data_IF_187776126310
#
_entry.id   IF_187776126310
#
_cell.length_a   1.000
_cell.length_b   1.000
_cell.length_c   1.000
_cell.angle_alpha   90.00
_cell.angle_beta   90.00
_cell.angle_gamma   90.00
#
_symmetry.space_group_name_H-M   'P 1'
#
loop_
_entity.id
_entity.type
_entity.pdbx_description
1 polymer ?
#
# COMPACT_ATOMS: atom_id res chain seq x y z
N UNK A 1 0.22 19.80 -27.88
CA UNK A 1 -0.90 18.63 -27.20
C UNK A 1 -0.10 17.73 -26.76
N UNK A 2 1.14 17.38 -26.71
CA UNK A 2 2.03 16.16 -26.28
C UNK A 2 2.78 16.98 -24.99
N UNK A 3 2.95 17.92 -24.73
CA UNK A 3 3.76 18.91 -23.38
C UNK A 3 2.86 18.94 -22.11
N UNK A 4 1.75 19.05 -22.11
CA UNK A 4 0.85 19.13 -21.03
C UNK A 4 0.06 18.21 -20.55
N UNK A 5 0.65 16.55 -21.37
CA UNK A 5 -0.11 15.50 -20.40
C UNK A 5 1.55 15.12 -19.27
N UNK A 6 2.99 15.28 -20.06
CA UNK A 6 4.16 15.45 -19.13
C UNK A 6 4.09 16.16 -18.04
N UNK A 7 3.63 17.44 -18.18
CA UNK A 7 3.87 18.06 -17.56
C UNK A 7 2.54 17.90 -16.06
N UNK A 8 1.60 17.34 -16.66
CA UNK A 8 0.50 16.71 -15.35
C UNK A 8 1.15 15.56 -14.99
N UNK A 9 1.80 14.79 -14.94
CA UNK A 9 2.49 13.34 -14.57
C UNK A 9 3.55 14.21 -13.72
N UNK A 10 4.16 15.35 -13.74
CA UNK A 10 5.11 15.93 -12.41
C UNK A 10 4.49 16.67 -11.71
N UNK A 11 3.52 17.25 -11.91
CA UNK A 11 2.58 17.84 -10.80
C UNK A 11 1.92 17.19 -9.78
N UNK A 12 1.24 15.26 -10.28
CA UNK A 12 1.10 14.74 -9.14
C UNK A 12 2.82 14.13 -7.91
N UNK A 13 3.15 14.53 -8.31
CA UNK A 13 4.76 13.98 -7.30
C UNK A 13 4.72 14.84 -5.90
N UNK A 14 3.43 15.86 -6.31
CA UNK A 14 4.54 17.17 -4.76
C UNK A 14 2.65 17.42 -4.64
N UNK A 15 1.99 16.69 -3.67
CA UNK A 15 0.94 17.83 -2.54
C UNK A 15 1.19 16.62 -1.45
N UNK A 16 1.56 18.34 -0.39
CA UNK A 16 1.97 17.60 1.17
C UNK A 16 0.68 17.62 1.89
N UNK A 17 0.38 16.66 2.68
CA UNK A 17 -0.66 16.09 3.89
C UNK A 17 -0.40 15.17 4.22
N UNK A 18 -0.03 14.85 5.82
CA UNK A 18 0.82 13.79 6.43
C UNK A 18 -0.15 12.28 6.21
N UNK A 19 -1.14 12.06 5.21
CA UNK A 19 -1.88 11.14 4.50
C UNK A 19 -0.76 10.25 3.74
N UNK A 20 -1.03 8.81 3.22
CA UNK A 20 -0.78 7.65 2.78
C UNK A 20 -1.16 8.66 1.05
N UNK A 21 -2.65 8.88 1.16
CA UNK A 21 -3.66 9.50 -0.17
C UNK A 21 -2.94 10.95 0.33
N UNK A 22 -3.87 11.44 -0.95
CA UNK A 22 -4.00 12.68 -1.08
C UNK A 22 -5.41 13.15 -1.07
N UNK A 23 -6.05 14.30 -0.05
CA UNK A 23 -7.20 14.78 0.21
C UNK A 23 -8.06 14.27 -1.34
N UNK A 24 -7.91 14.15 -2.70
CA UNK A 24 -8.45 14.06 -3.51
C UNK A 24 -8.26 13.07 -4.00
N UNK A 25 -7.35 12.07 -3.61
CA UNK A 25 -7.37 10.42 -3.97
C UNK A 25 -8.21 10.02 -3.14
N UNK A 26 -7.94 10.51 -1.68
CA UNK A 26 -9.32 10.23 -0.59
C UNK A 26 -10.81 10.30 -0.77
N UNK A 27 -11.35 11.74 -1.50
CA UNK A 27 -12.46 11.80 -1.91
C UNK A 27 -13.04 11.01 -2.57
N UNK A 28 -12.16 10.91 -3.65
CA UNK A 28 -12.22 10.09 -4.96
C UNK A 28 -12.96 8.11 -4.52
N UNK A 29 -11.70 7.88 -3.82
CA UNK A 29 -12.08 6.47 -2.97
C UNK A 29 -12.84 6.62 -2.70
N UNK A 30 -13.75 7.59 -1.59
CA UNK A 30 -15.01 7.71 -0.85
C UNK A 30 -16.26 7.95 -1.84
N UNK A 31 -16.01 8.73 -2.31
CA UNK A 31 -16.94 8.67 -4.23
C UNK A 31 -17.44 7.32 -4.70
N UNK A 32 -16.06 6.36 -4.97
CA UNK A 32 -16.70 5.36 -5.65
C UNK A 32 -16.82 4.26 -4.68
N UNK A 33 -16.68 3.99 -3.01
CA UNK A 33 -16.84 2.81 -2.40
C UNK A 33 -18.45 3.44 -2.10
N UNK A 34 -19.25 4.57 -1.68
CA UNK A 34 -20.15 5.08 -1.51
C UNK A 34 -20.97 5.08 -2.45
N UNK A 35 -20.92 5.31 -3.23
CA UNK A 35 -21.83 5.39 -4.74
C UNK A 35 -21.72 4.42 -5.52
N UNK A 36 -20.93 3.99 -6.72
CA UNK A 36 -21.25 2.78 -8.32
C UNK A 36 -20.52 1.60 -6.71
N UNK A 37 -19.89 1.10 -6.19
CA UNK A 37 -19.73 -0.01 -5.56
C UNK A 37 -20.54 -0.46 -4.46
N UNK A 38 -21.20 0.73 -3.48
CA UNK A 38 -22.41 0.19 -2.74
C UNK A 38 -23.65 -0.13 -3.36
N UNK A 39 -23.85 0.14 -4.73
CA UNK A 39 -25.13 0.02 -5.38
C UNK A 39 -24.68 -1.82 -5.80
N UNK A 40 -23.34 -1.56 -6.51
CA UNK A 40 -23.48 -3.09 -7.01
C UNK A 40 -23.19 -4.03 -6.12
N UNK A 41 -22.69 -4.13 -4.87
CA UNK A 41 -22.97 -4.70 -3.70
C UNK A 41 -24.36 -5.05 -2.98
N UNK A 42 -25.10 -3.84 -3.25
CA UNK A 42 -26.46 -4.33 -2.93
C UNK A 42 -27.36 -5.36 -3.80
N UNK A 43 -27.00 -5.00 -4.97
CA UNK A 43 -27.97 -5.58 -6.50
C UNK A 43 -27.37 -7.41 -6.27
N UNK A 44 -25.89 -7.21 -5.73
CA UNK A 44 -25.51 -8.72 -5.37
C UNK A 44 -25.65 -9.11 -4.40
N UNK A 45 -26.46 -8.63 -3.65
CA UNK A 45 -26.67 -8.68 -1.73
C UNK A 45 -25.77 -9.15 -1.21
N UNK A 46 -24.41 -8.27 -1.06
CA UNK A 46 -23.12 -8.29 -0.32
C UNK A 46 -23.02 -7.36 0.77
N UNK A 47 -22.67 -8.04 1.62
CA UNK A 47 -23.17 -7.12 2.80
C UNK A 47 -21.82 -6.39 3.20
N UNK A 48 -20.81 -7.24 3.39
CA UNK A 48 -19.29 -7.22 4.06
C UNK A 48 -18.38 -7.77 3.17
N UNK A 49 -17.54 -6.66 2.91
CA UNK A 49 -16.30 -6.93 2.20
C UNK A 49 -15.14 -6.05 2.17
N UNK A 50 -13.99 -6.53 2.03
CA UNK A 50 -12.46 -5.86 2.15
C UNK A 50 -12.78 -4.78 0.84
N UNK A 51 -12.44 -3.68 0.51
CA UNK A 51 -11.77 -3.22 -1.16
C UNK A 51 -10.05 -2.79 -1.04
N UNK A 52 -9.52 -3.74 -2.07
CA UNK A 52 -7.98 -3.91 -2.32
C UNK A 52 -7.96 -3.82 -3.38
N UNK A 53 -6.98 -2.53 -3.41
CA UNK A 53 -6.32 -2.35 -4.96
C UNK A 53 -4.99 -1.81 -5.11
N UNK A 54 -4.98 -1.01 -6.09
CA UNK A 54 -3.06 -0.79 -6.49
C UNK A 54 -2.76 0.27 -6.85
N UNK A 55 -1.49 0.22 -8.18
CA UNK A 55 -1.37 1.01 -9.03
C UNK A 55 -0.76 2.40 -8.63
N UNK A 56 -0.69 2.95 -6.96
CA UNK A 56 -0.09 4.07 -6.37
C UNK A 56 0.88 3.75 -6.17
N UNK A 57 1.78 2.66 -6.08
CA UNK A 57 2.90 2.19 -5.18
C UNK A 57 3.31 2.67 -3.83
N UNK A 58 1.98 2.78 -3.43
CA UNK A 58 2.15 2.93 -2.30
C UNK A 58 1.19 2.04 -1.39
N UNK A 59 2.03 1.52 -0.46
CA UNK A 59 1.73 0.36 0.45
C UNK A 59 0.74 0.63 1.75
N UNK A 60 -0.82 0.75 1.74
CA UNK A 60 -1.50 0.84 3.23
C UNK A 60 -2.55 0.37 3.24
N UNK A 61 -2.80 0.51 4.73
CA UNK A 61 -4.18 -0.35 5.11
C UNK A 61 -4.99 0.58 6.10
N UNK A 62 -6.33 0.56 6.11
CA UNK A 62 -6.95 2.06 6.70
C UNK A 62 -8.30 1.28 6.88
N UNK A 63 -9.05 1.55 8.21
CA UNK A 63 -10.83 1.51 7.86
C UNK A 63 -11.11 3.09 7.25
N UNK A 64 -11.98 2.70 5.90
CA UNK A 64 -12.50 3.50 5.41
C UNK A 64 -14.13 4.19 6.10
N UNK A 65 -14.37 4.66 6.93
CA UNK A 65 -15.50 5.70 7.30
C UNK A 65 -16.32 5.50 6.17
N UNK A 66 -17.66 5.54 6.06
CA UNK A 66 -18.62 5.10 5.32
C UNK A 66 -19.62 6.45 5.53
N UNK A 67 -20.30 6.98 4.39
CA UNK A 67 -21.45 8.20 4.80
C UNK A 67 -22.53 7.28 5.52
N UNK A 68 -23.73 7.89 5.90
CA UNK A 68 -24.73 7.35 6.57
C UNK A 68 -24.57 6.21 7.64
N UNK A 69 -23.64 5.80 8.53
CA UNK A 69 -23.72 4.68 9.83
C UNK A 69 -23.36 3.32 9.30
N UNK A 70 -23.13 3.26 7.43
CA UNK A 70 -22.76 2.37 7.64
C UNK A 70 -21.25 1.70 8.85
N UNK A 71 -20.93 0.34 8.90
CA UNK A 71 -19.32 -0.07 9.57
C UNK A 71 -18.43 0.63 8.71
N UNK A 72 -17.43 1.23 8.87
CA UNK A 72 -15.74 1.22 8.69
C UNK A 72 -15.58 0.34 7.38
N UNK A 73 -15.44 0.63 6.28
CA UNK A 73 -15.02 -0.54 5.08
C UNK A 73 -13.12 -0.40 5.19
N UNK A 74 -12.63 -1.95 5.09
CA UNK A 74 -11.66 -2.56 5.46
C UNK A 74 -10.74 -1.74 3.40
N UNK A 75 -9.79 -1.12 3.90
CA UNK A 75 -9.35 -0.53 2.62
C UNK A 75 -8.07 -1.16 2.68
N UNK A 76 -7.18 -1.98 1.87
CA UNK A 76 -5.67 -1.85 1.26
C UNK A 76 -5.44 -1.56 0.19
N UNK A 77 -3.89 -1.21 -0.07
CA UNK A 77 -3.55 -0.37 -0.93
C UNK A 77 -2.10 -1.97 -1.36
N UNK A 78 -2.03 -2.52 -2.20
CA UNK A 78 -0.89 -3.55 -2.46
C UNK A 78 0.42 -2.77 -2.89
N UNK A 79 0.37 -1.50 -3.10
CA UNK A 79 2.01 -0.61 -3.13
C UNK A 79 2.56 -1.11 -4.38
N UNK A 80 3.75 -1.14 -4.70
CA UNK A 80 4.54 -1.56 -6.07
C UNK A 80 5.76 -2.23 -5.99
N UNK A 81 5.62 -3.15 -6.50
CA UNK A 81 7.14 -4.13 -6.53
C UNK A 81 8.64 -3.53 -7.45
N UNK A 82 7.75 -2.27 -8.10
CA UNK A 82 8.79 -1.71 -8.75
C UNK A 82 8.81 -0.41 -8.57
N UNK A 83 10.11 -0.05 -7.97
CA UNK A 83 10.30 1.18 -7.73
C UNK A 83 11.31 2.09 -9.09
N UNK A 84 10.82 3.04 -9.19
CA UNK A 84 11.59 4.11 -10.62
C UNK A 84 12.15 5.30 -9.85
N UNK A 85 12.02 5.26 -8.44
CA UNK A 85 12.66 7.00 -8.05
C UNK A 85 14.03 6.60 -7.93
N UNK A 86 14.69 7.95 -8.18
CA UNK A 86 15.84 7.92 -8.16
C UNK A 86 16.03 8.85 -6.59
N UNK A 87 14.92 9.04 -5.63
CA UNK A 87 14.74 9.68 -4.18
C UNK A 87 14.25 8.59 -3.50
N UNK A 88 14.52 8.83 -2.03
CA UNK A 88 13.34 7.84 -1.86
C UNK A 88 12.15 8.42 -1.10
N UNK A 89 11.29 7.41 -1.63
CA UNK A 89 9.60 8.42 -0.91
C UNK A 89 9.01 6.83 0.14
N UNK A 90 9.27 7.57 1.20
CA UNK A 90 8.69 6.64 2.38
C UNK A 90 7.67 6.14 2.36
N UNK A 91 6.72 6.45 1.55
CA UNK A 91 5.15 6.22 1.52
C UNK A 91 5.58 5.24 0.42
N UNK A 92 6.07 4.93 -0.74
CA UNK A 92 6.30 3.80 -1.91
C UNK A 92 6.51 2.28 -0.67
N UNK A 93 6.45 1.69 -1.73
CA UNK A 93 6.80 -0.43 -0.88
C UNK A 93 5.66 -1.24 -1.46
N UNK A 94 5.60 -2.44 -1.27
CA UNK A 94 5.00 -3.07 -1.39
C UNK A 94 4.06 -3.98 -0.55
N UNK A 95 3.30 -4.59 -0.94
CA UNK A 95 2.92 -5.42 0.27
C UNK A 95 1.90 -6.57 -0.31
N UNK A 96 1.99 -7.64 0.27
CA UNK A 96 1.15 -8.74 -0.40
C UNK A 96 -0.02 -8.80 0.12
N UNK A 97 -1.11 -9.03 -0.63
CA UNK A 97 -2.38 -9.26 0.39
C UNK A 97 -2.83 -10.40 0.11
N UNK A 98 -3.00 -11.13 1.38
CA UNK A 98 -3.92 -12.65 1.97
C UNK A 98 -4.94 -12.96 2.19
N UNK A 99 -5.78 -13.59 1.24
CA UNK A 99 -7.36 -14.29 2.08
C UNK A 99 -6.93 -15.80 2.03
N UNK A 100 -7.95 -15.75 3.10
CA UNK A 100 -8.29 -17.36 3.64
C UNK A 100 -9.57 -17.53 3.14
N UNK A 101 -9.69 -18.96 3.34
CA UNK A 101 -11.66 -18.74 2.74
C UNK A 101 -12.86 -18.82 3.82
N UNK A 102 -12.57 -18.10 4.64
CA UNK A 102 -13.71 -16.91 5.28
C UNK A 102 -13.76 -15.92 4.87
N UNK A 103 -12.37 -15.38 3.76
CA UNK A 103 -12.22 -14.23 3.31
C UNK A 103 -11.70 -12.73 4.30
N UNK A 104 -11.47 -13.91 5.18
CA UNK A 104 -10.82 -12.76 6.10
C UNK A 104 -9.25 -11.74 5.60
N UNK A 105 -9.31 -11.02 5.15
CA UNK A 105 -7.70 -9.91 4.60
C UNK A 105 -7.17 -9.77 5.81
N UNK A 106 -5.60 -10.24 5.19
CA UNK A 106 -4.39 -9.78 6.56
C UNK A 106 -3.20 -9.29 4.75
N UNK A 107 -2.64 -8.25 5.41
CA UNK A 107 -1.38 -7.59 4.71
C UNK A 107 -0.45 -7.69 5.18
N UNK A 108 0.27 -8.33 4.42
CA UNK A 108 1.80 -8.65 4.57
C UNK A 108 2.91 -7.41 3.65
N UNK A 109 3.09 -6.65 4.72
CA UNK A 109 3.65 -5.40 4.15
C UNK A 109 5.38 -5.67 4.05
N UNK A 110 5.88 -5.64 2.69
CA UNK A 110 6.82 -6.57 2.60
C UNK A 110 8.25 -5.72 3.13
N UNK A 111 8.43 -4.81 2.09
CA UNK A 111 8.86 -3.67 2.24
C UNK A 111 8.46 -1.90 2.24
N UNK A 112 9.09 -0.94 2.60
CA UNK A 112 8.58 0.61 2.57
C UNK A 112 9.92 1.03 2.61
N UNK A 113 10.10 1.93 1.29
CA UNK A 113 11.52 2.60 1.12
C UNK A 113 11.97 3.34 2.11
N UNK A 114 13.37 3.55 2.66
CA UNK A 114 13.97 4.06 3.60
C UNK A 114 15.42 4.50 3.13
N UNK A 115 15.75 5.17 3.63
CA UNK A 115 17.63 5.21 3.75
C UNK A 115 18.11 4.32 5.43
N UNK A 116 17.39 3.74 5.49
CA UNK A 116 17.71 2.83 7.08
C UNK A 116 17.95 1.75 6.56
N UNK A 117 18.90 1.04 6.10
CA UNK A 117 18.80 -0.65 5.59
C UNK A 117 18.58 -2.05 7.20
N UNK A 118 18.26 -1.21 8.12
CA UNK A 118 17.96 -1.73 9.61
C UNK A 118 16.49 -1.84 9.41
N UNK A 119 16.18 -1.30 8.94
CA UNK A 119 14.52 -0.57 8.96
C UNK A 119 13.89 -1.36 8.08
N UNK A 120 14.35 -1.88 7.08
CA UNK A 120 13.39 -3.12 6.23
C UNK A 120 13.08 -4.18 6.83
N UNK A 121 11.99 -4.37 7.35
CA UNK A 121 11.68 -5.71 7.73
C UNK A 121 9.94 -5.92 7.25
N UNK A 122 9.76 -7.12 6.71
CA UNK A 122 8.22 -7.78 6.35
C UNK A 122 7.74 -8.09 7.95
N UNK A 123 6.26 -7.54 7.73
CA UNK A 123 5.54 -6.93 8.55
C UNK A 123 4.02 -7.86 8.30
N UNK A 124 3.34 -7.83 9.20
CA UNK A 124 2.21 -8.14 9.09
C UNK A 124 0.83 -7.08 9.57
N UNK A 125 -0.08 -6.86 8.87
CA UNK A 125 -1.07 -5.12 9.48
C UNK A 125 -2.38 -5.46 8.85
N UNK A 126 -3.08 -5.18 9.72
CA UNK A 126 -4.78 -5.10 9.63
C UNK A 126 -4.91 -4.26 10.10
N UNK A 127 -5.83 -3.20 9.50
CA UNK A 127 -6.89 -1.85 9.62
C UNK A 127 -7.52 -2.38 10.42
N UNK A 128 -7.82 -1.98 11.85
CA UNK A 128 -8.17 -1.99 12.84
C UNK A 128 -8.74 -0.74 13.38
N UNK A 129 -9.87 -0.81 14.48
CA UNK A 129 -10.00 0.45 15.14
C UNK A 129 -9.12 -0.18 16.41
N UNK A 130 -9.49 1.44 17.10
CA UNK A 130 -8.10 1.21 18.57
C UNK A 130 -8.78 0.25 19.32
N UNK A 131 -8.01 -0.90 20.02
CA UNK A 131 -8.71 -1.73 21.04
C UNK A 131 -9.63 -3.12 20.53
N UNK A 132 -9.32 -3.42 18.90
CA UNK A 132 -10.30 -4.05 18.26
C UNK A 132 -9.16 -5.53 18.61
N UNK A 133 -9.72 -6.42 18.42
CA UNK A 133 -9.10 -7.50 18.39
C UNK A 133 -8.56 -7.95 16.92
N UNK A 134 -7.86 -8.33 16.90
CA UNK A 134 -7.19 -8.79 15.92
C UNK A 134 -7.98 -10.47 15.36
N UNK A 135 -7.93 -10.18 13.50
CA UNK A 135 -8.80 -11.71 13.04
C UNK A 135 -7.94 -12.90 13.53
N UNK A 136 -8.14 -14.17 13.87
CA UNK A 136 -7.58 -15.35 13.89
C UNK A 136 -7.00 -15.58 12.85
N UNK A 137 -7.34 -14.97 11.26
CA UNK A 137 -5.98 -15.23 10.33
C UNK A 137 -4.84 -14.65 10.67
N UNK A 138 -5.15 -13.16 11.03
CA UNK A 138 -3.67 -12.57 11.42
C UNK A 138 -2.54 -13.19 12.19
N UNK A 139 -3.58 -14.09 13.45
CA UNK A 139 -2.31 -14.68 14.37
C UNK A 139 -1.79 -16.02 13.31
N UNK A 140 -2.59 -16.14 12.50
CA UNK A 140 -2.15 -17.66 11.87
C UNK A 140 -0.83 -17.24 10.96
N UNK A 141 -1.06 -15.65 10.48
CA UNK A 141 0.33 -15.04 9.07
C UNK A 141 1.32 -14.87 10.08
N UNK A 142 0.94 -13.98 11.06
CA UNK A 142 1.91 -13.34 11.96
C UNK A 142 2.79 -14.49 12.74
N UNK A 143 2.76 -15.64 13.07
CA UNK A 143 2.91 -16.53 14.17
C UNK A 143 3.97 -17.29 12.69
N UNK A 144 3.92 -17.77 11.39
CA UNK A 144 5.02 -18.20 10.46
C UNK A 144 5.88 -16.60 10.00
N UNK A 145 5.44 -15.07 9.99
CA UNK A 145 6.26 -14.25 9.87
C UNK A 145 6.98 -14.07 10.46
N UNK A 146 8.09 -14.46 10.81
CA UNK A 146 9.68 -13.96 11.50
C UNK A 146 10.47 -13.28 11.12
N UNK A 147 9.99 -11.79 11.03
CA UNK A 147 10.96 -11.00 10.47
C UNK A 147 12.39 -11.36 10.00
N UNK A 148 12.90 -11.81 11.56
CA UNK A 148 14.57 -11.55 12.13
C UNK A 148 14.81 -13.36 10.98
N UNK A 149 13.72 -13.82 11.10
CA UNK A 149 14.87 -15.72 10.63
C UNK A 149 14.57 -15.96 8.78
N UNK A 150 15.36 -16.93 8.33
CA UNK A 150 15.10 -17.02 7.16
C UNK A 150 13.17 -17.50 6.68
N UNK A 151 12.84 -17.01 5.62
CA UNK A 151 13.71 -16.99 4.73
C UNK A 151 13.28 -14.54 4.54
N UNK A 152 12.68 -14.17 5.50
CA UNK A 152 12.26 -13.04 5.51
C UNK A 152 13.61 -11.89 5.65
N UNK A 153 14.95 -12.25 6.56
CA UNK A 153 15.81 -11.78 7.09
C UNK A 153 16.42 -11.62 5.42
N UNK A 154 16.65 -12.87 4.98
CA UNK A 154 17.02 -12.73 3.61
C UNK A 154 16.48 -11.91 2.37
N UNK A 155 15.13 -11.85 2.54
CA UNK A 155 14.02 -11.06 1.57
C UNK A 155 14.62 -9.80 1.50
N UNK A 156 14.85 -9.41 3.47
CA UNK A 156 15.19 -7.70 3.81
C UNK A 156 16.34 -7.22 3.23
N UNK A 157 17.21 -8.08 3.62
CA UNK A 157 18.68 -7.50 3.30
C UNK A 157 18.97 -7.10 1.23
N UNK A 158 18.37 -8.55 1.21
CA UNK A 158 18.07 -8.41 -0.58
C UNK A 158 17.54 -6.87 -1.33
N UNK A 159 16.12 -6.86 -0.44
CA UNK A 159 15.31 -5.85 -0.87
C UNK A 159 16.58 -4.17 -0.64
N UNK A 160 16.83 -4.36 0.63
CA UNK A 160 17.47 -2.98 0.80
C UNK A 160 18.61 -2.66 -0.19
N UNK A 161 19.57 -3.88 -0.30
CA UNK A 161 20.93 -3.74 -1.51
C UNK A 161 20.11 -3.48 -2.75
N UNK A 162 18.75 -4.00 -3.13
CA UNK A 162 18.16 -4.01 -4.78
C UNK A 162 18.14 -2.03 -4.71
N UNK A 163 17.38 -1.96 -3.98
CA UNK A 163 16.97 -0.55 -4.16
C UNK A 163 18.18 0.61 -4.08
N UNK A 164 19.39 0.17 -3.29
CA UNK A 164 20.55 1.33 -3.46
C UNK A 164 20.60 0.85 -4.95
N UNK A 165 21.05 -0.36 -5.67
CA UNK A 165 21.27 -0.35 -6.58
C UNK A 165 20.99 0.31 -8.02
N UNK A 166 19.50 0.01 -7.32
CA UNK A 166 18.41 0.74 -8.67
C UNK A 166 18.30 1.83 -8.52
N UNK A 167 18.89 3.10 -7.22
CA UNK A 167 18.87 4.27 -6.99
C UNK A 167 19.88 5.00 -7.98
N UNK A 168 21.51 4.33 -8.03
CA UNK A 168 22.50 4.34 -8.45
C UNK A 168 22.43 4.53 -10.01
N UNK A 169 21.82 3.14 -10.48
CA UNK A 169 21.07 2.82 -12.02
C UNK A 169 20.43 4.33 -12.67
N UNK A 170 19.51 5.06 -11.60
CA UNK A 170 18.69 5.86 -11.99
C UNK A 170 19.31 7.05 -12.17
N UNK A 171 20.13 7.58 -10.89
CA UNK A 171 20.95 8.46 -10.91
C UNK A 171 21.76 8.62 -12.14
N UNK A 172 22.57 7.65 -12.61
CA UNK A 172 23.76 8.02 -13.46
C UNK A 172 22.94 7.54 -14.68
N UNK A 173 21.89 7.23 -14.63
CA UNK A 173 20.92 7.58 -16.54
C UNK A 173 20.45 8.91 -16.45
N UNK A 174 20.12 9.64 -15.21
CA UNK A 174 19.13 10.93 -15.70
C UNK A 174 20.27 12.20 -15.54
N UNK A 175 21.40 11.54 -14.83
CA UNK A 175 23.24 12.79 -15.32
C UNK A 175 23.77 12.47 -16.70
N UNK A 176 23.06 11.52 -17.39
CA UNK A 176 23.61 11.42 -18.94
C UNK A 176 22.34 11.89 -19.54
N UNK A 177 21.59 12.47 -19.16
CA UNK A 177 20.50 13.39 -19.91
C UNK A 177 20.30 14.80 -19.83
N UNK A 178 21.38 15.40 -19.20
CA UNK A 178 21.92 16.57 -18.81
C UNK A 178 23.21 17.27 -19.67
#
# INVERSE_FOLDING_TARGET
>A
MIGDVVAGARALGTQHGGGVLSQDAERGLRAYLDGPLAEQLRLAGIGDYAFVFGHTHKPFQQLFESGAGKPPTPVYNTGGWVNETATVQRTQGAQAILVDDQLSVVAVELYRQTTNADAFRVRVREPLVDDAAHHAFHAVVDARVRPLEHPFIDFSSNVAAELVDRRRALTDLYAGYR
#
